data_IF_215651165412
#
_entry.id   IF_215651165412
#
_cell.length_a   1.000
_cell.length_b   1.000
_cell.length_c   1.000
_cell.angle_alpha   90.00
_cell.angle_beta   90.00
_cell.angle_gamma   90.00
#
_symmetry.space_group_name_H-M   'P 1'
#
loop_
_entity.id
_entity.type
_entity.pdbx_description
1 polymer ?
#
# COMPACT_ATOMS: atom_id res chain seq x y z
N UNK A 1 -19.38 14.08 18.70
CA UNK A 1 -17.46 13.77 19.39
C UNK A 1 -16.77 14.50 18.77
N UNK A 2 -15.97 15.76 19.17
CA UNK A 2 -15.38 16.86 18.60
C UNK A 2 -13.91 16.36 18.47
N UNK A 3 -13.53 15.58 19.30
CA UNK A 3 -12.08 15.02 18.00
C UNK A 3 -11.63 14.21 18.78
N UNK A 4 -10.62 13.04 17.95
CA UNK A 4 -9.73 12.16 18.08
C UNK A 4 -8.53 12.37 19.13
N UNK A 5 -8.58 11.66 20.26
CA UNK A 5 -7.82 11.93 21.31
C UNK A 5 -6.71 11.53 20.71
N UNK A 6 -5.58 11.90 21.73
CA UNK A 6 -4.26 11.81 20.81
C UNK A 6 -3.89 12.42 19.09
N UNK A 7 -4.61 13.33 18.81
CA UNK A 7 -4.71 13.86 17.03
C UNK A 7 -3.27 14.21 16.70
N UNK A 8 -2.87 15.04 18.03
CA UNK A 8 -1.63 16.38 17.43
C UNK A 8 -0.34 15.00 18.20
N UNK A 9 -0.90 13.89 19.09
CA UNK A 9 0.53 12.99 19.61
C UNK A 9 0.52 12.13 18.69
N UNK A 10 1.21 11.71 17.84
CA UNK A 10 1.14 10.89 16.47
C UNK A 10 1.85 9.43 17.63
N UNK A 11 3.26 9.59 18.18
CA UNK A 11 3.06 8.37 19.05
C UNK A 11 2.69 7.70 19.93
N UNK A 12 1.69 8.40 20.39
CA UNK A 12 0.56 8.08 21.62
C UNK A 12 -0.57 7.77 21.07
N UNK A 13 -1.26 8.37 20.07
CA UNK A 13 -1.93 7.35 18.77
C UNK A 13 -1.58 6.78 17.83
N UNK A 14 -0.60 6.77 17.86
CA UNK A 14 -0.14 4.75 17.20
C UNK A 14 0.11 3.73 17.86
N UNK A 15 0.48 4.12 19.29
CA UNK A 15 0.41 3.02 20.38
C UNK A 15 -0.66 2.74 20.89
N UNK A 16 -1.69 3.59 20.56
CA UNK A 16 -2.95 3.02 21.47
C UNK A 16 -3.74 2.35 20.30
N UNK A 17 -3.63 2.79 18.72
CA UNK A 17 -3.86 1.79 17.26
C UNK A 17 -3.70 -0.07 17.21
N UNK A 18 -1.81 0.17 17.59
CA UNK A 18 -1.26 -0.94 17.72
C UNK A 18 -1.58 -1.70 18.53
N UNK A 19 -2.08 -1.32 20.32
CA UNK A 19 -2.11 -2.05 21.33
C UNK A 19 -3.92 -2.58 22.13
N UNK A 20 -4.74 -1.46 21.66
CA UNK A 20 -5.87 -1.80 21.67
C UNK A 20 -6.63 -2.52 20.69
N UNK A 21 -7.22 -3.47 21.12
CA UNK A 21 -7.94 -4.37 20.35
C UNK A 21 -9.27 -3.51 19.33
N UNK A 22 -9.80 -2.81 20.00
CA UNK A 22 -10.85 -2.23 19.37
C UNK A 22 -10.85 -1.33 18.30
N UNK A 23 -9.45 -1.21 18.09
CA UNK A 23 -9.03 -0.21 16.68
C UNK A 23 -8.72 -1.68 16.08
N UNK A 24 -8.64 -2.41 15.92
CA UNK A 24 -8.16 -4.02 14.96
C UNK A 24 -9.17 -4.90 14.73
N UNK A 25 -10.02 -4.43 15.16
CA UNK A 25 -11.26 -5.64 15.19
C UNK A 25 -12.62 -4.77 14.34
N UNK A 26 -12.99 -4.92 12.99
CA UNK A 26 -14.32 -4.47 12.65
C UNK A 26 -14.32 -5.55 11.97
N UNK A 27 -16.09 -5.66 12.16
CA UNK A 27 -16.64 -6.68 11.42
C UNK A 27 -16.62 -6.21 10.15
N UNK A 28 -16.07 -7.51 8.91
CA UNK A 28 -16.20 -7.61 7.85
C UNK A 28 -17.28 -6.70 6.82
N UNK A 29 -18.40 -7.15 7.06
CA UNK A 29 -19.86 -6.74 6.46
C UNK A 29 -19.36 -5.01 6.21
N UNK A 30 -18.84 -4.27 7.68
CA UNK A 30 -18.90 -2.89 7.40
C UNK A 30 -17.29 -2.46 6.81
N UNK A 31 -16.67 -3.41 6.70
CA UNK A 31 -15.37 -2.95 5.81
C UNK A 31 -15.81 -3.22 4.36
N UNK A 32 -16.56 -4.02 4.02
CA UNK A 32 -16.85 -4.42 3.06
C UNK A 32 -17.51 -2.66 2.06
N UNK A 33 -18.43 -2.46 3.21
CA UNK A 33 -19.55 -1.20 2.96
C UNK A 33 -18.82 0.24 2.78
N UNK A 34 -17.59 0.14 3.90
CA UNK A 34 -16.80 1.55 3.79
C UNK A 34 -15.71 1.03 2.31
N UNK A 35 -15.26 0.21 2.31
CA UNK A 35 -14.15 -0.16 1.19
C UNK A 35 -14.71 -0.32 -0.16
N UNK A 36 -16.12 0.04 -0.43
CA UNK A 36 -17.03 0.15 -2.00
C UNK A 36 -17.61 1.15 -2.07
N UNK A 37 -17.93 2.44 -0.81
CA UNK A 37 -18.38 3.03 -0.71
C UNK A 37 -17.09 4.28 -1.00
N UNK A 38 -16.29 4.32 -0.47
CA UNK A 38 -14.65 5.23 -0.72
C UNK A 38 -14.19 4.49 -1.56
N UNK A 39 -14.25 3.66 -2.07
CA UNK A 39 -13.51 3.38 -3.38
C UNK A 39 -12.20 3.12 -2.91
N UNK A 40 -11.77 2.74 -1.42
CA UNK A 40 -10.37 2.61 -1.27
C UNK A 40 -9.24 1.42 -1.33
N UNK A 41 -10.14 0.55 -2.43
CA UNK A 41 -9.32 -0.71 -2.77
C UNK A 41 -8.22 -1.42 -1.47
N UNK A 42 -8.84 -1.39 -0.53
CA UNK A 42 -8.42 -1.73 1.25
C UNK A 42 -8.50 -3.64 0.73
N UNK A 43 -7.35 -3.38 0.98
CA UNK A 43 -6.90 -5.53 0.83
C UNK A 43 -7.15 -5.84 2.37
N UNK A 44 -8.00 -7.01 2.47
CA UNK A 44 -8.00 -7.81 3.91
C UNK A 44 -8.00 -9.38 3.56
N UNK A 45 -7.46 -9.93 5.11
CA UNK A 45 -7.45 -11.65 4.58
C UNK A 45 -8.80 -12.22 4.08
N UNK A 46 -9.26 -12.94 3.24
CA UNK A 46 -10.37 -13.68 2.80
C UNK A 46 -10.24 -15.01 3.93
N UNK A 47 -11.72 -14.69 4.38
CA UNK A 47 -12.27 -15.55 5.25
C UNK A 47 -12.65 -15.08 6.62
N UNK A 48 -11.66 -14.13 7.32
CA UNK A 48 -11.90 -13.74 8.87
C UNK A 48 -13.19 -12.37 8.47
N UNK A 49 -13.94 -13.22 9.90
CA UNK A 49 -15.34 -12.64 10.18
C UNK A 49 -14.83 -10.97 10.47
N UNK A 50 -13.43 -11.12 11.18
CA UNK A 50 -13.26 -9.44 11.15
C UNK A 50 -12.04 -9.02 10.43
N UNK A 51 -11.67 -7.53 10.23
CA UNK A 51 -10.69 -7.22 9.95
C UNK A 51 -9.85 -5.96 10.59
N UNK A 52 -8.69 -5.72 10.41
CA UNK A 52 -8.07 -4.85 10.87
C UNK A 52 -7.58 -4.04 9.74
N UNK A 53 -8.66 -3.07 9.90
CA UNK A 53 -8.90 -1.76 9.12
C UNK A 53 -7.43 -0.64 9.05
N UNK A 54 -7.28 -0.37 10.53
CA UNK A 54 -5.91 0.35 10.86
C UNK A 54 -4.23 -0.50 9.82
N UNK A 55 -4.55 -1.62 9.79
CA UNK A 55 -3.55 -2.62 8.73
C UNK A 55 -3.65 -2.13 7.55
N UNK A 56 -4.78 -2.45 7.15
CA UNK A 56 -5.40 -2.66 5.80
C UNK A 56 -5.05 -1.11 5.28
N UNK A 57 -4.93 -0.23 5.84
CA UNK A 57 -4.94 1.34 5.37
C UNK A 57 -3.47 1.72 5.13
N UNK A 58 -2.84 0.91 6.33
CA UNK A 58 -1.38 1.25 6.08
C UNK A 58 -0.73 0.09 4.87
N UNK A 59 -0.56 -0.88 4.96
CA UNK A 59 -0.86 -1.70 3.31
C UNK A 59 -1.17 -1.01 2.40
N UNK A 60 -2.11 -0.50 2.16
CA UNK A 60 -2.46 0.09 0.75
C UNK A 60 -1.42 1.12 0.66
N UNK A 61 -1.40 2.11 1.51
CA UNK A 61 -0.46 3.15 1.60
C UNK A 61 1.50 2.82 1.40
N UNK A 62 1.88 1.92 2.23
CA UNK A 62 3.24 1.59 1.53
C UNK A 62 3.04 1.04 -0.02
N UNK A 63 1.71 0.12 -0.59
CA UNK A 63 1.79 -0.46 -2.05
C UNK A 63 1.66 1.02 -2.68
N UNK A 64 0.72 1.55 -2.41
CA UNK A 64 0.36 3.03 -3.28
C UNK A 64 2.36 3.24 -3.41
N UNK A 65 3.13 3.78 -1.85
CA UNK A 65 4.16 4.58 -2.16
C UNK A 65 5.37 3.84 -3.03
N UNK A 66 5.80 2.44 -3.00
CA UNK A 66 6.05 1.64 -3.55
C UNK A 66 6.01 1.36 -5.18
N UNK A 67 4.37 1.55 -5.42
CA UNK A 67 4.29 1.77 -6.97
C UNK A 67 4.91 3.01 -7.08
N UNK A 68 4.67 4.14 -6.36
CA UNK A 68 4.98 5.55 -6.68
C UNK A 68 6.17 5.03 -7.04
N UNK A 69 7.38 4.59 -6.08
CA UNK A 69 8.50 4.40 -6.53
C UNK A 69 9.10 3.90 -8.04
N UNK A 70 8.55 2.59 -8.17
CA UNK A 70 9.01 1.99 -9.42
C UNK A 70 8.50 2.91 -11.02
N UNK A 71 7.43 3.32 -10.58
CA UNK A 71 6.73 4.52 -11.86
C UNK A 71 7.73 5.40 -11.86
N UNK A 72 8.51 6.30 -11.04
CA UNK A 72 9.75 6.97 -11.15
C UNK A 72 10.87 6.56 -11.72
N UNK A 73 11.06 5.47 -11.11
CA UNK A 73 12.24 4.63 -11.82
C UNK A 73 12.42 4.31 -13.03
N UNK A 74 11.07 3.89 -13.11
CA UNK A 74 11.15 3.64 -14.86
C UNK A 74 11.01 4.46 -15.65
N UNK A 75 10.12 6.21 -15.28
CA UNK A 75 10.31 6.96 -16.13
C UNK A 75 11.69 7.65 -16.32
N UNK A 76 12.94 7.69 -15.46
CA UNK A 76 14.01 8.27 -15.25
C UNK A 76 14.84 7.35 -16.23
N UNK A 77 14.74 6.07 -16.11
CA UNK A 77 15.07 5.03 -17.01
C UNK A 77 15.30 5.55 -18.52
N UNK A 78 13.61 5.68 -18.77
CA UNK A 78 12.86 5.70 -19.75
C UNK A 78 13.61 7.16 -20.49
N UNK A 79 13.46 8.56 -19.57
CA UNK A 79 13.99 9.23 -19.81
C UNK A 79 15.78 9.75 -19.89
N UNK A 80 16.28 9.24 -19.37
CA UNK A 80 17.90 8.83 -19.73
C UNK A 80 18.67 7.65 -21.31
N UNK A 81 17.40 7.18 -21.81
CA UNK A 81 17.31 6.86 -22.95
C UNK A 81 18.04 4.86 -22.58
N UNK A 82 17.78 4.53 -21.35
CA UNK A 82 18.21 3.32 -20.88
C UNK A 82 17.34 2.54 -21.74
N UNK A 83 17.94 1.36 -22.24
CA UNK A 83 16.96 0.23 -23.15
C UNK A 83 15.81 -0.40 -22.06
N UNK A 84 14.77 -0.17 -22.65
CA UNK A 84 13.90 -1.36 -22.35
C UNK A 84 14.49 -2.70 -21.68
N UNK A 85 15.25 -3.38 -21.86
CA UNK A 85 15.96 -4.86 -21.32
C UNK A 85 16.60 -4.46 -19.81
N UNK A 86 16.97 -3.03 -20.10
CA UNK A 86 18.25 -3.02 -18.73
C UNK A 86 17.66 -2.46 -17.49
N UNK A 87 16.35 -1.74 -17.94
CA UNK A 87 15.61 -0.91 -17.15
C UNK A 87 14.93 -2.34 -16.53
N UNK A 88 14.45 -3.44 -17.31
CA UNK A 88 14.08 -4.45 -16.51
C UNK A 88 14.72 -4.82 -15.27
N UNK A 89 15.55 -5.11 -16.06
CA UNK A 89 16.86 -5.89 -14.94
C UNK A 89 17.53 -4.64 -13.23
N UNK A 90 17.57 -3.09 -14.24
CA UNK A 90 17.41 -2.26 -12.89
C UNK A 90 16.22 -2.27 -11.88
N UNK A 91 14.95 -2.45 -12.30
CA UNK A 91 13.87 -2.49 -11.39
C UNK A 91 13.92 -3.76 -10.81
N UNK A 92 14.02 -4.72 -11.28
CA UNK A 92 14.77 -6.21 -10.57
C UNK A 92 15.12 -6.06 -9.25
N UNK A 93 16.57 -5.92 -9.14
CA UNK A 93 17.29 -5.70 -8.80
C UNK A 93 16.85 -4.32 -7.56
N UNK A 94 17.09 -3.75 -7.99
CA UNK A 94 16.49 -2.05 -7.00
C UNK A 94 15.36 -2.41 -6.03
N UNK A 95 14.18 -2.92 -6.31
CA UNK A 95 12.74 -3.60 -5.69
C UNK A 95 13.03 -5.05 -5.26
N UNK A 96 13.72 -5.77 -5.57
CA UNK A 96 13.78 -6.45 -5.02
C UNK A 96 12.45 -7.93 -5.74
N UNK A 97 12.13 -7.62 -7.41
CA UNK A 97 11.01 -7.87 -7.85
C UNK A 97 11.96 -9.20 -8.56
N UNK A 98 10.85 -9.97 -8.91
CA UNK A 98 11.05 -11.02 -10.11
C UNK A 98 11.54 -10.29 -11.52
N UNK A 99 12.15 -11.29 -12.40
CA UNK A 99 12.17 -10.42 -13.78
C UNK A 99 10.77 -10.44 -14.50
N UNK A 100 9.88 -11.38 -14.05
CA UNK A 100 8.65 -11.80 -14.88
C UNK A 100 7.57 -10.08 -14.13
N UNK A 101 7.79 -9.88 -12.89
CA UNK A 101 7.11 -8.94 -12.22
C UNK A 101 7.55 -7.41 -12.48
N UNK A 102 8.94 -7.65 -12.50
CA UNK A 102 9.74 -6.25 -12.89
C UNK A 102 9.14 -6.00 -14.86
N UNK A 103 8.94 -6.93 -15.20
CA UNK A 103 8.58 -7.05 -16.85
C UNK A 103 7.47 -6.26 -17.16
N UNK A 104 6.37 -6.87 -16.50
CA UNK A 104 5.27 -6.47 -16.20
C UNK A 104 4.97 -4.54 -15.54
N UNK A 105 5.55 -4.70 -14.54
CA UNK A 105 5.78 -2.95 -14.37
C UNK A 105 6.58 -1.77 -15.14
N UNK A 106 7.53 -2.18 -15.63
CA UNK A 106 8.30 -1.68 -17.08
C UNK A 106 7.38 -1.65 -17.85
N UNK A 107 6.42 -2.49 -18.21
CA UNK A 107 5.86 -2.41 -19.74
C UNK A 107 4.51 -1.16 -19.14
N UNK A 108 4.00 -1.25 -18.17
CA UNK A 108 2.79 -0.37 -17.58
C UNK A 108 2.98 1.11 -17.89
N UNK A 109 4.81 1.28 -17.01
CA UNK A 109 5.10 2.59 -17.60
C UNK A 109 6.33 3.00 -18.74
N UNK A 110 6.62 2.40 -19.36
CA UNK A 110 7.44 2.48 -20.30
C UNK A 110 6.86 3.25 -21.53
#
# INVERSE_FOLDING_TARGET
MLYIKYSKDKQTLNKIVEEDIKFQSMERQAAEVINIVTGSKLEYPEGKEAVNMCLAIQQTREESELVGQIKGAVLVCKNLGVSFTDTIKQIAEMFHLSESESNETVKQYW
#
